data_IF_023752209616
#
_entry.id   IF_023752209616
#
_cell.length_a   1.000
_cell.length_b   1.000
_cell.length_c   1.000
_cell.angle_alpha   90.00
_cell.angle_beta   90.00
_cell.angle_gamma   90.00
#
_symmetry.space_group_name_H-M   'P 1'
#
loop_
_entity.id
_entity.type
_entity.pdbx_description
1 polymer ?
#
# COMPACT_ATOMS: atom_id res chain seq x y z
N UNK A 1 1.04 -8.43 29.49
CA UNK A 1 2.62 -7.61 29.73
C UNK A 1 2.98 -8.40 28.09
N UNK A 2 3.03 -8.00 26.57
CA UNK A 2 3.76 -9.16 25.95
C UNK A 2 5.07 -9.29 25.90
N UNK A 3 5.35 -10.29 25.54
CA UNK A 3 6.81 -10.68 26.10
C UNK A 3 7.21 -10.59 24.52
N UNK A 4 8.76 -10.07 24.34
CA UNK A 4 9.38 -10.23 23.02
C UNK A 4 9.49 -11.82 22.49
N UNK A 5 9.07 -12.20 21.23
CA UNK A 5 8.93 -13.31 20.99
C UNK A 5 10.51 -13.66 20.13
N UNK A 6 11.28 -14.52 20.93
CA UNK A 6 12.87 -14.42 20.44
C UNK A 6 12.87 -15.12 18.95
N UNK A 7 11.95 -16.13 18.98
CA UNK A 7 11.64 -17.36 17.83
C UNK A 7 10.50 -17.16 16.90
N UNK A 8 10.18 -15.98 16.94
CA UNK A 8 8.79 -15.67 15.70
C UNK A 8 9.13 -14.68 15.23
N UNK A 9 7.23 -14.25 14.76
CA UNK A 9 7.23 -12.93 13.95
C UNK A 9 7.31 -12.15 14.62
N UNK A 10 8.42 -11.15 13.90
CA UNK A 10 8.33 -9.45 14.25
C UNK A 10 7.11 -9.46 14.90
N UNK A 11 6.58 -7.95 15.64
CA UNK A 11 5.32 -7.35 15.85
C UNK A 11 5.03 -6.43 14.63
N UNK A 12 3.46 -6.60 14.74
CA UNK A 12 2.77 -5.55 13.84
C UNK A 12 3.58 -4.79 13.41
N UNK A 13 3.51 -3.94 12.16
CA UNK A 13 3.63 -2.48 11.74
C UNK A 13 2.39 -1.53 11.68
N UNK A 14 1.68 -0.28 12.33
CA UNK A 14 0.61 0.06 12.39
C UNK A 14 1.05 1.38 11.81
N UNK A 15 0.79 1.61 10.08
CA UNK A 15 0.52 3.26 10.23
C UNK A 15 -0.22 4.21 10.99
N UNK A 16 0.43 5.21 10.93
CA UNK A 16 -0.74 6.15 12.02
C UNK A 16 -1.77 6.91 10.78
N UNK A 17 -2.80 7.13 11.29
CA UNK A 17 -4.32 7.63 11.21
C UNK A 17 -3.67 9.12 10.56
N UNK A 18 -4.38 9.43 8.92
CA UNK A 18 -4.60 10.62 8.72
C UNK A 18 -5.95 11.28 8.26
N UNK A 19 -6.64 11.56 9.20
CA UNK A 19 -7.74 12.04 9.28
C UNK A 19 -8.23 13.04 8.09
N UNK A 20 -7.49 13.58 8.19
CA UNK A 20 -8.01 14.83 6.70
C UNK A 20 -7.93 14.05 5.48
N UNK A 21 -6.88 13.12 5.36
CA UNK A 21 -6.29 13.20 4.16
C UNK A 21 -7.61 11.73 3.91
N UNK A 22 -8.05 10.56 5.06
CA UNK A 22 -8.94 10.01 5.00
C UNK A 22 -10.16 10.16 5.04
N UNK A 23 -10.63 11.21 5.34
CA UNK A 23 -12.23 12.23 5.30
C UNK A 23 -12.31 12.57 3.83
N UNK A 24 -11.21 13.04 3.30
CA UNK A 24 -11.52 13.86 1.82
C UNK A 24 -11.35 12.97 0.80
N UNK A 25 -10.70 11.51 0.61
CA UNK A 25 -11.35 10.67 -0.01
C UNK A 25 -12.83 9.46 0.09
N UNK A 26 -12.84 9.94 1.03
CA UNK A 26 -14.47 9.27 1.77
C UNK A 26 -15.24 10.66 1.28
N UNK A 27 -15.46 11.90 1.25
CA UNK A 27 -16.38 12.49 0.90
C UNK A 27 -16.08 12.24 -1.34
N UNK A 28 -15.78 11.73 -1.77
CA UNK A 28 -15.27 11.69 -2.82
C UNK A 28 -14.27 12.69 -4.07
N UNK A 29 -13.64 13.87 -2.31
CA UNK A 29 -12.57 14.58 -3.03
C UNK A 29 -11.54 14.22 -4.20
N UNK A 30 -11.30 14.61 -5.50
CA UNK A 30 -10.37 13.94 -6.66
C UNK A 30 -8.96 13.68 -6.00
N UNK A 31 -8.41 11.88 -6.22
CA UNK A 31 -7.61 11.43 -5.80
C UNK A 31 -6.05 12.65 -5.69
N UNK A 32 -5.95 13.14 -7.19
CA UNK A 32 -4.96 14.16 -7.48
C UNK A 32 -4.88 15.11 -6.77
N UNK A 33 -6.36 15.73 -5.82
CA UNK A 33 -6.37 16.74 -5.05
C UNK A 33 -5.81 16.14 -3.91
N UNK A 34 -6.06 15.61 -3.44
CA UNK A 34 -5.66 14.72 -1.69
C UNK A 34 -4.24 14.30 -2.09
N UNK A 35 -3.84 13.45 -3.08
CA UNK A 35 -2.01 13.12 -2.92
C UNK A 35 -1.65 14.75 -2.84
N UNK A 36 -1.38 16.14 -3.70
CA UNK A 36 -1.36 17.18 -3.79
C UNK A 36 -1.15 17.97 -2.26
N UNK A 37 -2.27 17.41 -1.47
CA UNK A 37 -2.56 18.25 -0.08
C UNK A 37 -1.29 17.21 0.78
N UNK A 38 -1.31 15.86 0.65
CA UNK A 38 -1.18 15.20 0.96
C UNK A 38 0.25 13.90 1.36
N UNK A 39 0.98 14.06 0.28
CA UNK A 39 2.22 13.68 -0.58
C UNK A 39 2.18 11.95 -0.13
N UNK A 40 2.53 12.33 1.31
CA UNK A 40 3.24 11.24 1.49
C UNK A 40 1.76 10.11 2.23
N UNK A 41 0.74 10.09 1.93
CA UNK A 41 -0.75 9.41 2.76
C UNK A 41 -0.85 8.59 1.51
N UNK A 42 -0.63 7.35 1.60
CA UNK A 42 -0.72 6.48 0.28
C UNK A 42 -1.94 5.63 -0.19
N UNK A 43 -3.09 6.02 0.41
CA UNK A 43 -4.02 5.98 0.06
C UNK A 43 -4.92 6.64 -1.11
N UNK A 44 -4.47 7.77 -1.33
CA UNK A 44 -4.52 9.06 -2.62
C UNK A 44 -3.82 8.34 -3.72
N UNK A 45 -2.55 7.63 -3.55
CA UNK A 45 -1.89 7.44 -4.57
C UNK A 45 -2.96 6.27 -5.00
N UNK A 46 -2.97 5.19 -4.30
CA UNK A 46 -3.15 3.86 -4.66
C UNK A 46 -5.06 4.62 -5.38
N UNK A 47 -5.49 4.85 -5.10
CA UNK A 47 -6.90 5.44 -5.60
C UNK A 47 -6.15 5.82 -7.30
N UNK A 48 -5.87 6.93 -7.31
CA UNK A 48 -4.85 7.34 -8.43
C UNK A 48 -4.55 6.10 -9.44
N UNK A 49 -4.06 5.29 -8.88
CA UNK A 49 -3.27 4.12 -9.60
C UNK A 49 -4.66 2.96 -10.08
N UNK A 50 -5.53 2.62 -9.27
CA UNK A 50 -6.27 2.06 -9.85
C UNK A 50 -7.35 2.65 -10.79
N UNK A 51 -7.66 3.66 -10.67
CA UNK A 51 -8.35 5.13 -11.61
C UNK A 51 -8.16 4.86 -12.99
N UNK A 52 -6.25 5.05 -13.11
CA UNK A 52 -5.61 4.71 -14.40
C UNK A 52 -5.65 3.70 -14.87
N UNK A 53 -5.60 2.42 -14.14
CA UNK A 53 -5.93 0.90 -14.06
C UNK A 53 -7.16 0.81 -15.06
N UNK A 54 -8.40 1.14 -14.86
CA UNK A 54 -9.85 1.19 -14.92
C UNK A 54 -10.07 1.60 -16.22
N UNK A 55 -8.89 2.75 -16.78
CA UNK A 55 -9.19 3.45 -18.05
C UNK A 55 -7.89 2.94 -18.95
N UNK A 56 -7.36 1.82 -18.60
CA UNK A 56 -6.26 1.31 -19.25
C UNK A 56 -5.23 1.85 -19.34
N UNK A 57 -4.98 3.41 -18.68
CA UNK A 57 -3.48 3.65 -18.62
C UNK A 57 -2.57 2.93 -17.33
N UNK A 58 -2.17 2.00 -17.87
CA UNK A 58 -1.26 1.13 -17.31
C UNK A 58 0.29 1.68 -17.27
N UNK A 59 0.75 2.52 -17.44
CA UNK A 59 2.23 3.39 -16.98
C UNK A 59 1.93 3.87 -16.23
N UNK A 60 0.65 4.48 -16.36
CA UNK A 60 0.17 6.01 -15.43
C UNK A 60 -0.41 5.09 -13.80
N UNK A 61 -0.53 3.60 -14.11
CA UNK A 61 -1.36 3.22 -12.68
C UNK A 61 0.41 2.80 -12.06
N UNK A 62 1.02 1.93 -13.03
CA UNK A 62 2.04 1.64 -11.92
C UNK A 62 2.52 2.77 -11.65
N UNK A 63 3.02 4.14 -12.21
CA UNK A 63 3.77 5.43 -11.53
C UNK A 63 3.18 5.36 -10.43
N UNK A 64 1.98 6.02 -10.29
CA UNK A 64 1.06 6.03 -9.46
C UNK A 64 1.43 5.41 -8.23
N UNK A 65 0.84 3.96 -8.51
CA UNK A 65 1.26 2.94 -7.52
C UNK A 65 2.49 2.75 -6.62
N UNK A 66 3.71 3.04 -7.28
CA UNK A 66 5.25 2.67 -7.01
C UNK A 66 5.20 3.80 -6.54
N UNK A 67 4.53 5.03 -6.58
CA UNK A 67 4.78 6.25 -5.70
C UNK A 67 4.37 5.79 -4.30
N UNK A 68 2.93 5.36 -3.90
CA UNK A 68 2.44 4.92 -2.39
C UNK A 68 3.23 4.11 -1.95
N UNK A 69 3.64 3.08 -3.06
CA UNK A 69 4.72 1.71 -3.02
C UNK A 69 5.90 2.54 -1.94
N UNK A 70 6.52 3.18 -2.37
CA UNK A 70 7.49 4.15 -1.55
C UNK A 70 7.44 5.05 -0.26
N UNK A 71 6.67 6.20 -0.54
CA UNK A 71 5.91 6.40 0.28
C UNK A 71 5.31 5.65 1.86
N UNK A 72 4.98 4.69 1.33
CA UNK A 72 4.55 3.79 2.25
C UNK A 72 5.80 2.97 2.92
N UNK A 73 6.87 2.59 1.80
CA UNK A 73 7.71 1.95 2.81
C UNK A 73 8.57 2.93 4.09
N UNK A 74 8.81 4.41 3.16
CA UNK A 74 9.42 5.56 4.46
C UNK A 74 8.49 5.19 5.61
N UNK A 75 6.85 5.42 5.68
CA UNK A 75 6.20 5.75 6.79
C UNK A 75 6.43 4.43 7.59
N UNK A 76 6.38 3.20 7.16
CA UNK A 76 6.61 2.04 7.93
C UNK A 76 7.82 1.72 8.34
N UNK A 77 9.20 2.29 7.98
CA UNK A 77 10.25 2.39 8.63
C UNK A 77 10.52 3.70 9.49
N UNK A 78 9.47 4.77 9.98
CA UNK A 78 9.24 5.56 10.92
C UNK A 78 8.25 5.26 12.15
N UNK A 79 7.66 4.28 11.31
CA UNK A 79 6.64 3.61 12.50
C UNK A 79 7.39 2.13 13.11
N UNK A 80 8.93 1.97 12.66
CA UNK A 80 9.31 0.89 13.13
C UNK A 80 9.80 -0.22 12.46
N UNK A 81 9.00 -0.78 11.48
CA UNK A 81 9.49 -1.72 10.48
C UNK A 81 10.73 -1.78 10.05
N UNK A 82 11.20 -3.01 10.18
CA UNK A 82 12.55 -3.37 10.05
C UNK A 82 12.75 -3.80 9.03
N UNK A 83 12.17 -4.41 7.51
CA UNK A 83 11.89 -4.45 6.43
C UNK A 83 11.50 -6.22 6.32
N UNK A 84 10.71 -6.88 7.40
CA UNK A 84 9.67 -7.72 7.36
C UNK A 84 8.62 -7.80 8.44
N UNK A 85 8.03 -8.38 8.74
CA UNK A 85 6.88 -8.73 9.35
C UNK A 85 5.34 -8.58 9.10
N UNK A 86 4.45 -8.41 10.02
CA UNK A 86 3.02 -8.35 9.48
C UNK A 86 2.82 -6.65 9.25
N UNK A 87 2.11 -6.33 8.38
CA UNK A 87 0.99 -5.31 8.53
C UNK A 87 -0.24 -5.63 7.94
N UNK A 88 -1.04 -5.25 8.90
CA UNK A 88 -2.28 -6.36 9.08
C UNK A 88 -3.28 -5.13 8.05
N UNK A 89 -4.17 -5.65 7.50
CA UNK A 89 -5.09 -4.99 6.32
C UNK A 89 -6.17 -4.58 7.67
N UNK A 90 -6.56 -5.53 8.62
CA UNK A 90 -7.53 -4.89 9.92
C UNK A 90 -7.20 -3.60 10.39
N UNK A 91 -5.97 -2.85 10.10
CA UNK A 91 -5.55 -1.66 10.36
C UNK A 91 -6.03 -0.85 9.27
N UNK A 92 -6.89 -0.09 9.12
CA UNK A 92 -7.22 0.66 7.89
C UNK A 92 -6.12 1.47 7.80
N UNK A 93 -5.68 2.49 8.59
CA UNK A 93 -3.81 3.27 7.97
C UNK A 93 -3.07 2.21 6.97
N UNK A 94 -3.00 0.85 7.22
CA UNK A 94 -2.67 0.07 6.34
C UNK A 94 -3.04 -0.08 5.21
N UNK A 95 -3.97 0.23 4.92
CA UNK A 95 -4.67 -0.28 3.24
C UNK A 95 -3.97 0.79 2.03
N UNK A 96 -3.81 1.64 2.47
CA UNK A 96 -3.45 2.44 1.34
C UNK A 96 -1.63 1.85 0.86
N UNK A 97 -1.04 1.06 1.56
CA UNK A 97 0.17 0.62 1.26
C UNK A 97 -0.15 -0.70 0.36
N UNK A 98 -1.33 -1.70 1.45
CA UNK A 98 -1.28 -2.86 1.01
C UNK A 98 -1.91 -2.27 -0.73
N UNK A 99 -2.57 -1.78 -1.00
CA UNK A 99 -3.95 -0.99 -1.91
C UNK A 99 -2.69 -0.80 -2.94
N UNK A 100 -1.58 0.01 -2.55
CA UNK A 100 -0.57 0.36 -3.73
C UNK A 100 0.50 -0.92 -3.97
N UNK A 101 0.77 -1.29 -3.15
CA UNK A 101 1.33 -3.03 -3.24
C UNK A 101 0.74 -3.62 -4.26
N UNK A 102 -0.40 -3.82 -3.93
CA UNK A 102 -1.33 -4.95 -4.75
C UNK A 102 -1.56 -4.26 -6.16
N UNK A 103 -1.66 -2.55 -6.44
CA UNK A 103 -1.44 -1.70 -7.57
C UNK A 103 -0.84 -2.11 -8.51
N UNK A 104 0.57 -2.17 -7.74
CA UNK A 104 1.92 -2.21 -8.54
C UNK A 104 2.18 -3.29 -8.56
N UNK A 105 1.69 -4.85 -8.58
CA UNK A 105 1.93 -5.85 -8.79
C UNK A 105 1.40 -5.80 -10.27
N UNK A 106 0.03 -5.57 -10.17
CA UNK A 106 -1.19 -5.80 -11.12
C UNK A 106 -0.28 -4.74 -12.70
N UNK A 107 -0.09 -3.86 -11.87
CA UNK A 107 0.55 -2.90 -13.21
C UNK A 107 1.40 -3.75 -13.92
N UNK A 108 2.25 -4.09 -13.19
CA UNK A 108 3.90 -4.89 -13.56
C UNK A 108 3.38 -6.55 -14.32
N UNK A 109 2.49 -7.02 -14.24
CA UNK A 109 2.05 -7.83 -14.70
C UNK A 109 1.57 -7.75 -15.59
N UNK A 110 0.61 -6.81 -15.80
CA UNK A 110 0.12 -6.22 -17.54
C UNK A 110 1.09 -5.87 -17.99
N UNK A 111 2.12 -5.43 -17.84
CA UNK A 111 3.21 -4.68 -18.78
C UNK A 111 4.12 -6.02 -18.88
N UNK A 112 4.06 -7.31 -18.08
CA UNK A 112 5.09 -8.47 -18.44
C UNK A 112 6.27 -8.34 -17.66
N UNK A 113 6.20 -7.04 -16.44
CA UNK A 113 7.79 -7.50 -15.68
C UNK A 113 7.32 -7.94 -14.68
N UNK A 114 7.59 -9.63 -15.27
CA UNK A 114 7.41 -10.72 -14.41
C UNK A 114 7.97 -10.73 -12.76
N UNK A 115 9.07 -10.44 -12.99
CA UNK A 115 9.79 -10.53 -11.47
C UNK A 115 9.55 -9.56 -10.69
N UNK A 116 9.41 -8.05 -11.32
CA UNK A 116 8.84 -7.20 -10.22
C UNK A 116 7.34 -7.47 -9.54
N UNK A 117 6.13 -8.20 -10.65
CA UNK A 117 5.14 -8.76 -10.37
C UNK A 117 4.95 -9.59 -9.10
N UNK A 118 6.37 -10.80 -9.25
CA UNK A 118 5.94 -11.56 -8.30
C UNK A 118 6.70 -11.27 -7.32
N UNK A 119 7.43 -10.87 -7.17
CA UNK A 119 8.07 -9.66 -5.75
C UNK A 119 6.81 -9.16 -4.95
N UNK A 120 6.16 -8.32 -6.05
CA UNK A 120 5.53 -7.68 -5.00
C UNK A 120 4.03 -8.31 -4.66
N UNK A 121 3.77 -9.50 -5.18
CA UNK A 121 3.09 -10.42 -4.73
C UNK A 121 3.09 -11.43 -3.40
N UNK A 122 4.14 -11.36 -3.31
CA UNK A 122 5.37 -12.07 -2.69
C UNK A 122 5.04 -11.40 -1.45
N UNK A 123 5.75 -9.92 -1.62
CA UNK A 123 5.56 -8.91 -0.28
C UNK A 123 4.27 -8.66 0.29
N UNK A 124 2.84 -8.67 -0.37
CA UNK A 124 2.06 -8.62 -0.12
C UNK A 124 1.10 -9.67 0.34
N UNK A 125 1.56 -11.18 0.17
CA UNK A 125 1.38 -12.04 0.98
C UNK A 125 1.93 -11.98 2.19
N UNK A 126 3.22 -11.89 2.21
CA UNK A 126 4.31 -11.96 3.41
C UNK A 126 3.48 -10.75 4.63
N UNK A 127 3.10 -9.20 3.83
CA UNK A 127 2.79 -8.38 5.27
C UNK A 127 1.64 -9.02 5.86
N UNK A 128 0.63 -9.56 4.38
CA UNK A 128 -1.27 -10.09 5.36
C UNK A 128 -1.82 -10.71 4.01
N UNK A 129 -1.98 -12.04 4.35
CA UNK A 129 -2.81 -12.88 3.61
C UNK A 129 -3.80 -12.69 3.29
N UNK A 130 -4.37 -11.94 4.29
CA UNK A 130 -5.82 -11.15 4.50
C UNK A 130 -5.88 -10.36 3.13
N UNK A 131 -4.97 -9.09 3.28
CA UNK A 131 -4.77 -8.10 2.33
C UNK A 131 -4.94 -8.89 0.72
N UNK A 132 -4.48 -9.93 0.76
CA UNK A 132 -4.05 -10.64 -0.20
C UNK A 132 -5.32 -11.12 -1.03
N UNK A 133 -5.83 -11.79 -0.25
CA UNK A 133 -7.64 -12.15 -0.46
C UNK A 133 -8.93 -11.23 -0.50
N UNK A 134 -8.40 -10.30 0.16
CA UNK A 134 -9.69 -8.91 0.23
C UNK A 134 -9.35 -8.11 -1.21
N UNK A 135 -7.95 -7.99 -1.94
CA UNK A 135 -7.88 -7.27 -3.36
C UNK A 135 -8.06 -7.85 -4.15
N UNK A 136 -7.93 -9.20 -4.28
CA UNK A 136 -8.22 -10.26 -5.16
C UNK A 136 -9.23 -11.15 -5.41
#
# INVERSE_FOLDING_TARGET
MTRPNLFGEPPATLLPDVPEAREALARGEDPASVAARFPTYPAAWAALADRAYETGSIIESYAYARTGYHRSLDGLRRAGWKGHGPVPWSHEPNQGFLRSLYALFRAADEIGETDEAERCEQFLVDSDPAAYAALT
#
